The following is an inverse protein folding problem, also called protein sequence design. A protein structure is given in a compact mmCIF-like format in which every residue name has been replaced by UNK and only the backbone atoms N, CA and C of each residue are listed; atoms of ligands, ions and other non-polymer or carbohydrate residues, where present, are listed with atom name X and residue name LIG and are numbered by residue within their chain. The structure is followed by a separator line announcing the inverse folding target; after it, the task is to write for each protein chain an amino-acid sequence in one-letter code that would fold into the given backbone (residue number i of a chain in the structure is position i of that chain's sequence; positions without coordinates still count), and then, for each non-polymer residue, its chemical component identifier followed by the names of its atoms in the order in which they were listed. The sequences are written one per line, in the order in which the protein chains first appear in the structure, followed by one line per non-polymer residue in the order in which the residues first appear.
data_IF_879904632784
#
_entry.id   IF_879904632784
#
_cell.length_a   1.000
_cell.length_b   1.000
_cell.length_c   1.000
_cell.angle_alpha   90.00
_cell.angle_beta   90.00
_cell.angle_gamma   90.00
#
_symmetry.space_group_name_H-M   'P 1'
#
loop_
_entity.id
_entity.type
_entity.pdbx_description
1 polymer ?
#
# COMPACT_ATOMS: atom_id res chain seq x y z
N UNK A 1 10.86 24.67 13.72
CA UNK A 1 10.38 25.04 12.19
C UNK A 1 10.83 24.97 11.67
N UNK A 2 12.20 24.89 10.98
CA UNK A 2 12.48 24.41 9.52
C UNK A 2 11.79 22.87 9.69
N UNK A 3 11.77 22.13 9.99
CA UNK A 3 11.80 20.73 9.42
C UNK A 3 10.02 20.41 9.29
N UNK A 4 9.62 21.38 10.25
CA UNK A 4 8.12 21.12 10.10
C UNK A 4 7.16 21.74 8.37
N UNK A 5 7.90 22.83 8.24
CA UNK A 5 8.05 23.71 7.08
C UNK A 5 7.98 22.47 5.45
N UNK A 6 9.14 21.83 5.60
CA UNK A 6 10.36 21.22 4.75
C UNK A 6 9.21 20.26 4.48
N UNK A 7 8.61 19.67 5.29
CA UNK A 7 7.54 18.28 5.77
C UNK A 7 6.43 18.89 5.21
N UNK A 8 5.74 19.85 5.44
CA UNK A 8 4.71 20.58 4.66
C UNK A 8 4.82 20.87 3.42
N UNK A 9 5.74 21.40 2.91
CA UNK A 9 6.26 21.61 0.68
C UNK A 9 6.40 20.16 0.42
N UNK A 10 6.54 19.08 1.22
CA UNK A 10 7.02 18.08 0.53
C UNK A 10 5.47 17.12 0.09
N UNK A 11 4.59 17.59 1.07
CA UNK A 11 2.79 16.64 0.89
C UNK A 11 2.57 17.61 -0.24
N UNK A 12 1.27 16.82 -0.72
CA UNK A 12 0.59 17.07 -1.36
C UNK A 12 -0.85 18.07 -0.35
N UNK A 13 -1.51 18.69 -1.09
CA UNK A 13 -2.31 19.52 0.00
C UNK A 13 -3.42 18.55 0.53
N UNK A 14 -3.88 18.03 0.08
CA UNK A 14 -4.81 16.88 0.57
C UNK A 14 -4.41 16.03 1.32
N UNK A 15 -3.14 15.76 1.25
CA UNK A 15 -2.32 14.64 2.30
C UNK A 15 -2.05 15.78 3.41
N UNK A 16 -1.71 17.14 3.03
CA UNK A 16 -1.03 17.72 4.27
C UNK A 16 -2.77 18.27 5.39
N UNK A 17 -3.84 18.17 4.51
CA UNK A 17 -5.04 18.81 5.42
C UNK A 17 -5.41 17.63 6.38
N UNK A 18 -5.48 16.26 5.81
CA UNK A 18 -5.64 14.93 6.26
C UNK A 18 -4.59 14.93 7.75
N UNK A 19 -3.73 15.49 7.93
CA UNK A 19 -2.84 15.34 8.98
C UNK A 19 -2.21 16.78 9.62
N UNK A 20 -3.18 17.23 9.45
CA UNK A 20 -3.42 19.01 9.74
C UNK A 20 -3.05 18.81 11.55
N UNK A 21 -3.20 17.89 12.45
CA UNK A 21 -3.76 17.89 13.66
C UNK A 21 -2.58 17.24 14.10
N UNK A 22 -1.32 16.96 13.59
CA UNK A 22 -0.22 16.97 14.01
C UNK A 22 0.42 18.14 14.60
N UNK A 23 1.31 17.90 15.50
CA UNK A 23 1.28 19.21 16.53
C UNK A 23 2.83 19.39 16.13
N UNK A 24 3.43 18.43 15.99
CA UNK A 24 5.06 18.00 15.60
C UNK A 24 5.16 17.87 14.74
N UNK A 25 6.75 17.70 14.19
CA UNK A 25 7.25 17.49 13.23
C UNK A 25 7.76 16.08 12.75
N UNK A 26 8.29 15.49 14.46
CA UNK A 26 8.22 14.10 14.53
C UNK A 26 6.85 13.52 14.27
N UNK A 27 6.01 13.75 14.95
CA UNK A 27 4.48 12.99 15.27
C UNK A 27 4.17 13.14 13.37
N UNK A 28 4.37 14.13 12.54
CA UNK A 28 3.79 13.95 11.27
C UNK A 28 4.79 12.73 10.97
N UNK A 29 5.81 12.87 11.10
CA UNK A 29 7.20 11.66 10.07
C UNK A 29 6.79 10.70 10.77
N UNK A 30 6.56 10.19 12.26
CA UNK A 30 6.52 9.03 12.29
C UNK A 30 4.97 8.60 11.77
N UNK A 31 3.67 9.33 11.86
CA UNK A 31 2.56 8.95 11.35
C UNK A 31 2.42 8.74 10.07
N UNK A 32 3.58 9.52 9.36
CA UNK A 32 3.51 9.21 7.64
C UNK A 32 4.61 8.25 7.54
N UNK A 33 5.88 7.88 8.41
CA UNK A 33 6.41 6.76 8.25
C UNK A 33 5.12 5.34 8.46
N UNK A 34 4.70 5.50 9.28
CA UNK A 34 3.06 4.16 9.79
C UNK A 34 2.68 3.83 8.46
N UNK A 35 2.51 5.20 7.97
CA UNK A 35 0.97 4.89 6.62
C UNK A 35 1.70 4.55 5.77
N UNK A 36 2.75 5.49 4.97
CA UNK A 36 3.30 5.77 3.70
C UNK A 36 5.12 5.06 3.61
N UNK A 37 5.53 4.15 4.72
CA UNK A 37 6.87 3.64 4.87
C UNK A 37 7.19 2.39 4.51
N UNK A 38 5.87 1.69 3.90
CA UNK A 38 5.80 0.43 3.06
C UNK A 38 6.05 -0.84 3.53
N UNK A 39 6.22 -0.55 4.98
CA UNK A 39 6.73 -1.42 6.15
C UNK A 39 6.40 -3.21 6.12
N UNK A 40 4.97 -3.47 5.41
CA UNK A 40 4.10 -4.50 5.31
C UNK A 40 3.80 -4.36 3.56
N UNK A 41 4.49 -3.41 2.80
CA UNK A 41 4.09 -4.02 1.54
C UNK A 41 2.88 -3.69 0.96
N UNK A 42 1.89 -2.78 1.65
CA UNK A 42 0.78 -2.03 1.79
C UNK A 42 0.28 -1.98 0.21
N UNK A 43 1.33 -0.89 -0.46
CA UNK A 43 0.80 -0.58 -1.32
C UNK A 43 0.94 -1.43 -2.30
N UNK A 44 2.11 -2.19 -2.61
CA UNK A 44 2.17 -3.43 -3.46
C UNK A 44 0.71 -4.12 -3.19
N UNK A 45 0.80 -4.60 -2.72
CA UNK A 45 -0.69 -5.55 -2.54
C UNK A 45 -1.95 -4.90 -2.84
N UNK A 46 -1.51 -3.41 -2.58
CA UNK A 46 -3.15 -2.58 -3.29
C UNK A 46 -3.27 -3.08 -4.50
N UNK A 47 -1.60 -2.76 -4.91
CA UNK A 47 -1.64 -2.54 -7.02
C UNK A 47 -2.14 -4.33 -7.26
N UNK A 48 -1.59 -5.17 -6.64
CA UNK A 48 -1.47 -6.37 -6.92
C UNK A 48 -3.16 -6.75 -7.12
N UNK A 49 -3.83 -6.78 -5.82
CA UNK A 49 -5.39 -6.48 -5.59
C UNK A 49 -6.34 -6.01 -6.74
N UNK A 50 -5.74 -4.83 -6.91
CA UNK A 50 -6.62 -4.18 -7.98
C UNK A 50 -6.09 -4.69 -9.69
N UNK A 51 -4.88 -4.86 -9.93
CA UNK A 51 -4.76 -5.97 -10.76
C UNK A 51 -5.47 -7.01 -11.11
N UNK A 52 -5.56 -7.88 -10.28
CA UNK A 52 -6.47 -8.81 -10.06
C UNK A 52 -7.95 -8.36 -10.31
N UNK A 53 -8.21 -7.64 -9.74
CA UNK A 53 -9.60 -7.19 -9.86
C UNK A 53 -9.91 -6.65 -11.45
N UNK A 54 -8.94 -5.82 -11.40
CA UNK A 54 -9.46 -5.35 -12.79
C UNK A 54 -9.35 -6.20 -14.18
N UNK A 55 -8.55 -7.08 -13.93
CA UNK A 55 -7.86 -8.53 -14.73
C UNK A 55 -9.29 -9.56 -15.67
N UNK A 56 -9.71 -9.21 -16.42
CA UNK A 56 -10.57 -9.12 -17.61
C UNK A 56 -9.57 -10.11 -18.80
N UNK A 57 -10.78 -11.46 -19.45
CA UNK A 57 -10.47 -12.22 -20.35
C UNK A 57 -9.94 -11.22 -21.80
N UNK A 58 -11.05 -10.53 -22.07
CA UNK A 58 -10.90 -10.14 -23.33
C UNK A 58 -10.97 -11.27 -24.69
N UNK A 59 -10.22 -10.16 -25.65
CA UNK A 59 -9.69 -11.62 -26.72
C UNK A 59 -8.39 -12.13 -26.15
N UNK A 60 -7.77 -12.62 -25.12
CA UNK A 60 -6.31 -13.09 -24.68
C UNK A 60 -7.14 -15.02 -24.98
N UNK A 61 -6.18 -15.85 -25.28
CA UNK A 61 -6.71 -17.04 -25.34
C UNK A 61 -6.40 -17.26 -23.59
N UNK A 62 -7.58 -18.27 -23.24
CA UNK A 62 -7.77 -18.48 -21.59
C UNK A 62 -6.57 -18.86 -21.16
N UNK A 63 -6.06 -19.83 -21.52
CA UNK A 63 -4.33 -20.22 -20.74
C UNK A 63 -3.72 -19.11 -20.57
N UNK A 64 -3.45 -18.24 -21.33
CA UNK A 64 -2.71 -16.52 -20.86
C UNK A 64 -3.06 -16.20 -19.86
N UNK A 65 -4.49 -15.91 -20.08
CA UNK A 65 -5.43 -15.07 -18.89
C UNK A 65 -5.29 -15.77 -17.62
N UNK A 66 -5.45 -17.23 -17.96
CA UNK A 66 -4.99 -17.99 -16.27
C UNK A 66 -3.76 -17.97 -15.95
N UNK A 67 -2.92 -17.78 -16.89
CA UNK A 67 -1.23 -17.88 -16.46
C UNK A 67 -0.99 -16.38 -15.19
N UNK A 68 -2.04 -14.89 -16.44
CA UNK A 68 -1.40 -14.10 -15.54
C UNK A 68 -2.76 -14.31 -14.35
N UNK A 69 -3.38 -14.42 -14.36
CA UNK A 69 -4.11 -14.33 -12.69
C UNK A 69 -3.18 -15.21 -11.89
N UNK A 70 -2.63 -16.50 -12.04
CA UNK A 70 -1.93 -17.76 -11.31
C UNK A 70 -0.56 -16.84 -10.66
N UNK A 71 -0.20 -15.71 -11.60
CA UNK A 71 1.43 -15.08 -11.17
C UNK A 71 0.89 -13.66 -10.19
N UNK A 72 -0.22 -13.10 -10.70
CA UNK A 72 -0.66 -12.09 -9.88
C UNK A 72 -1.12 -12.57 -8.67
N UNK A 73 -1.78 -13.88 -8.24
CA UNK A 73 -2.46 -14.31 -6.90
C UNK A 73 -0.61 -14.77 -6.02
N UNK A 74 0.21 -15.25 -7.25
CA UNK A 74 1.48 -15.86 -6.47
C UNK A 74 2.23 -14.83 -5.91
N UNK A 75 2.59 -13.82 -6.47
CA UNK A 75 2.76 -12.79 -5.85
C UNK A 75 1.72 -12.13 -4.47
N UNK A 76 0.61 -12.21 -4.36
CA UNK A 76 -0.21 -12.01 -3.11
C UNK A 76 -0.03 -12.66 -2.04
N UNK A 77 -0.09 -14.43 -2.27
CA UNK A 77 1.08 -15.12 -1.45
C UNK A 77 2.19 -14.99 -1.08
N UNK A 78 2.75 -14.81 -1.91
CA UNK A 78 4.47 -13.90 -1.42
C UNK A 78 4.66 -12.94 -0.28
N UNK A 79 3.43 -11.52 -0.65
CA UNK A 79 3.37 -10.50 -0.08
C UNK A 79 2.76 -10.43 0.89
N UNK A 80 2.06 -11.78 1.80
CA UNK A 80 1.19 -11.50 2.40
C UNK A 80 0.82 -13.02 2.75
N UNK A 81 1.83 -14.20 3.29
CA UNK A 81 1.79 -15.37 3.30
C UNK A 81 0.65 -15.52 4.72
N UNK A 82 -0.09 -17.09 4.28
CA UNK A 82 -1.33 -17.42 5.43
C UNK A 82 -0.76 -17.77 6.91
N UNK A 83 -1.46 -16.73 7.89
CA UNK A 83 -0.65 -16.50 9.11
C UNK A 83 -2.00 -16.58 9.71
N UNK A 84 -1.62 -17.79 10.91
CA UNK A 84 -2.56 -17.26 11.97
C UNK A 84 -2.60 -16.60 13.06
N UNK A 85 -1.15 -15.85 13.05
CA UNK A 85 -0.62 -15.37 14.18
C UNK A 85 -1.77 -13.87 13.96
N UNK A 86 -2.15 -13.27 15.49
CA UNK A 86 -2.98 -12.10 15.18
C UNK A 86 -2.38 -10.70 15.36
N UNK A 87 -0.93 -10.81 15.58
CA UNK A 87 -0.65 -9.05 14.82
C UNK A 87 -0.43 -8.93 13.27
N UNK A 88 0.00 -10.25 13.10
CA UNK A 88 0.41 -10.14 11.60
C UNK A 88 -0.94 -9.68 11.11
N UNK A 89 -2.17 -10.44 11.51
CA UNK A 89 -3.15 -10.24 10.98
C UNK A 89 -4.13 -8.72 11.25
N UNK A 90 -3.71 -8.29 12.03
CA UNK A 90 -4.11 -6.54 12.58
C UNK A 90 -3.41 -5.84 11.40
N UNK A 91 -2.15 -6.28 10.77
CA UNK A 91 -1.51 -5.24 10.05
C UNK A 91 -2.13 -5.72 8.56
N UNK A 92 -3.15 -6.24 8.44
CA UNK A 92 -4.13 -6.24 6.74
C UNK A 92 -5.14 -5.67 6.57
#
# INVERSE_FOLDING_TARGET
MLVMSVLHASLEPAILDAYSYCESAKELWDTLKKVYGNTSNLSRVFEVKQAINNLVQEDMEFTKHLGRFRSLWSETEMLRPSTTDADELNKR
#
